data_IF_975926226930
#
_entry.id   IF_975926226930
#
_cell.length_a   1.000
_cell.length_b   1.000
_cell.length_c   1.000
_cell.angle_alpha   90.00
_cell.angle_beta   90.00
_cell.angle_gamma   90.00
#
_symmetry.space_group_name_H-M   'P 1'
#
loop_
_entity.id
_entity.type
_entity.pdbx_description
1 polymer ?
#
# COMPACT_ATOMS: atom_id res chain seq x y z
N UNK A 1 9.52 9.35 -9.94
CA UNK A 1 10.02 8.55 -9.17
C UNK A 1 9.97 8.64 -7.75
N UNK A 2 9.38 10.48 -7.75
CA UNK A 2 9.36 10.86 -6.52
C UNK A 2 7.66 10.54 -6.14
N UNK A 3 7.54 9.62 -4.59
CA UNK A 3 5.97 9.85 -4.37
C UNK A 3 5.16 10.75 -3.97
N UNK A 4 3.75 10.67 -3.78
CA UNK A 4 3.08 12.05 -3.42
C UNK A 4 3.12 11.82 -1.89
N UNK A 5 3.54 10.23 -1.24
CA UNK A 5 3.29 10.03 0.22
C UNK A 5 4.40 9.17 0.59
N UNK A 6 5.23 8.77 1.49
CA UNK A 6 6.02 7.98 1.62
C UNK A 6 5.61 7.59 3.09
N UNK A 7 4.73 6.16 3.79
CA UNK A 7 4.67 5.69 4.77
C UNK A 7 5.44 4.67 5.35
N UNK A 8 5.45 3.85 6.39
CA UNK A 8 6.18 2.69 6.89
C UNK A 8 5.14 1.87 6.11
N UNK A 9 4.10 1.50 6.72
CA UNK A 9 3.66 0.40 5.78
C UNK A 9 1.95 0.91 5.56
N UNK A 10 1.26 -0.04 5.04
CA UNK A 10 0.04 0.16 4.88
C UNK A 10 -1.19 0.33 6.13
N UNK A 11 -0.47 0.43 7.43
CA UNK A 11 -1.05 0.82 8.72
C UNK A 11 -0.81 1.79 8.80
N UNK A 12 -0.21 2.81 8.40
CA UNK A 12 -0.06 4.60 8.55
C UNK A 12 -0.86 4.77 7.72
N UNK A 13 -1.62 4.25 7.08
CA UNK A 13 -2.30 4.74 5.94
C UNK A 13 -3.63 4.82 6.32
N UNK A 14 -4.32 6.02 6.25
CA UNK A 14 -5.82 6.40 6.57
C UNK A 14 -6.95 6.46 5.52
N UNK A 15 -7.12 5.06 4.85
CA UNK A 15 -8.16 4.93 4.12
C UNK A 15 -9.42 6.14 3.86
N UNK A 16 -9.87 6.26 5.00
CA UNK A 16 -10.99 6.83 4.82
C UNK A 16 -10.71 8.59 4.75
N UNK A 17 -9.99 9.18 5.45
CA UNK A 17 -9.39 10.48 4.82
C UNK A 17 -8.68 10.55 3.69
N UNK A 18 -8.23 9.66 2.74
CA UNK A 18 -7.30 9.15 1.68
C UNK A 18 -9.01 9.51 0.99
N UNK A 19 -9.87 8.36 0.86
CA UNK A 19 -10.83 9.06 0.36
C UNK A 19 -11.69 10.01 -0.06
N UNK A 20 -12.08 10.60 1.61
CA UNK A 20 -13.00 12.05 1.69
C UNK A 20 -11.96 13.28 0.86
N UNK A 21 -10.53 12.40 0.66
CA UNK A 21 -10.13 13.92 -0.12
C UNK A 21 -9.81 13.80 -1.86
N UNK A 22 -10.68 12.52 -2.01
CA UNK A 22 -10.73 12.82 -3.59
C UNK A 22 -10.42 11.39 -3.87
N UNK A 23 -9.48 10.40 -3.31
CA UNK A 23 -8.98 9.19 -3.90
C UNK A 23 -10.45 7.87 -4.11
N UNK A 24 -10.75 7.66 -5.03
CA UNK A 24 -12.08 6.93 -5.18
C UNK A 24 -11.55 4.88 -5.83
N UNK A 25 -10.56 5.02 -5.78
CA UNK A 25 -10.29 3.48 -6.20
C UNK A 25 -8.23 3.28 -5.79
N UNK A 26 -7.62 2.30 -5.26
CA UNK A 26 -6.16 1.87 -4.53
C UNK A 26 -6.11 0.29 -5.55
N UNK A 27 -5.21 0.96 -6.23
CA UNK A 27 -4.17 -0.23 -6.81
C UNK A 27 -3.08 -0.59 -5.67
N UNK A 28 -2.66 -1.76 -5.09
CA UNK A 28 -1.81 -2.31 -4.55
C UNK A 28 -0.91 -3.33 -5.27
N UNK A 29 0.47 -2.96 -5.03
CA UNK A 29 1.70 -4.00 -5.11
C UNK A 29 1.15 -5.44 -4.09
N UNK A 30 1.82 -6.44 -4.57
CA UNK A 30 1.52 -7.74 -4.05
C UNK A 30 2.45 -7.62 -3.06
N UNK A 31 4.01 -8.01 -3.64
CA UNK A 31 5.08 -9.02 -3.00
C UNK A 31 6.00 -7.87 -1.79
N UNK A 32 6.18 -8.07 -0.71
CA UNK A 32 6.56 -6.99 -0.04
C UNK A 32 5.81 -5.59 0.61
N UNK A 33 4.80 -5.30 -0.50
CA UNK A 33 3.84 -4.42 0.12
C UNK A 33 3.01 -4.98 0.96
N UNK A 34 1.93 -6.05 0.32
CA UNK A 34 0.98 -6.40 1.32
C UNK A 34 1.50 -8.06 1.69
N UNK A 35 2.23 -8.68 1.11
CA UNK A 35 2.70 -10.19 1.19
C UNK A 35 3.86 -10.41 0.99
N UNK A 36 4.57 -11.24 2.05
CA UNK A 36 6.09 -12.03 1.89
C UNK A 36 6.50 -11.66 0.53
N UNK A 37 7.69 -11.86 0.48
CA UNK A 37 7.97 -12.32 -1.03
C UNK A 37 7.52 -13.67 -1.34
N UNK A 38 6.81 -13.73 -2.61
CA UNK A 38 7.00 -15.39 -3.45
C UNK A 38 5.62 -15.56 -2.65
N UNK A 39 4.72 -15.03 -1.62
CA UNK A 39 4.01 -15.69 -0.87
C UNK A 39 2.81 -14.99 -1.08
N UNK A 40 1.09 -15.81 -1.10
CA UNK A 40 -0.22 -15.80 -1.35
C UNK A 40 -0.75 -15.12 -0.11
N UNK A 41 -0.40 -14.89 1.07
CA UNK A 41 -1.25 -14.86 2.23
C UNK A 41 -1.31 -13.12 2.67
N UNK A 42 -1.94 -12.64 3.28
CA UNK A 42 -1.69 -11.11 3.85
C UNK A 42 -0.81 -11.05 5.22
N UNK A 43 0.26 -10.12 5.28
CA UNK A 43 1.43 -9.99 6.31
C UNK A 43 0.13 -10.00 7.73
N UNK A 44 0.44 -10.71 8.63
CA UNK A 44 -0.74 -10.81 9.97
C UNK A 44 -0.76 -9.67 10.10
N UNK A 45 0.17 -8.55 10.32
CA UNK A 45 -0.13 -7.56 11.62
C UNK A 45 -0.80 -5.91 10.20
N UNK A 46 -0.87 -6.69 9.18
CA UNK A 46 -1.95 -5.65 8.16
C UNK A 46 -3.20 -5.67 8.14
N UNK A 47 -4.07 -7.37 8.83
CA UNK A 47 -5.46 -7.30 8.79
C UNK A 47 -6.24 -6.24 9.07
N UNK A 48 -6.13 -5.65 10.34
CA UNK A 48 -6.61 -4.39 10.38
C UNK A 48 -6.43 -3.39 9.11
N UNK A 49 -5.81 -3.03 9.19
CA UNK A 49 -5.60 -2.46 7.60
C UNK A 49 -5.98 -2.37 6.76
N UNK A 50 -5.57 -3.36 6.02
CA UNK A 50 -6.20 -4.36 5.00
C UNK A 50 -7.73 -4.31 4.89
N UNK A 51 -8.72 -4.72 6.19
CA UNK A 51 -9.72 -4.84 6.43
C UNK A 51 -10.41 -3.16 6.20
N UNK A 52 -10.00 -2.28 6.76
CA UNK A 52 -10.47 -1.00 7.09
C UNK A 52 -10.19 -0.46 5.07
N UNK A 53 -9.12 -0.80 4.92
CA UNK A 53 -9.18 -0.23 3.42
C UNK A 53 -10.66 -0.64 1.84
N UNK A 54 -10.75 -2.14 2.70
CA UNK A 54 -11.40 -3.16 1.80
C UNK A 54 -13.36 -2.22 2.27
N UNK A 55 -13.49 -2.20 4.14
CA UNK A 55 -14.28 -1.57 4.24
C UNK A 55 -14.42 -0.16 3.85
N UNK A 56 -13.80 0.82 3.02
CA UNK A 56 -13.52 1.84 2.64
C UNK A 56 -14.04 1.95 1.03
N UNK A 57 -12.95 0.97 0.46
CA UNK A 57 -12.90 1.37 -0.99
C UNK A 57 -13.95 0.01 -2.28
N UNK A 58 -14.03 -0.84 -0.92
CA UNK A 58 -15.22 -2.21 -0.97
C UNK A 58 -14.38 -2.79 -2.75
N UNK A 59 -15.23 -2.36 -3.68
CA UNK A 59 -15.04 -3.14 -4.79
C UNK A 59 -13.61 -2.72 -5.71
N UNK A 60 -13.63 -1.16 -5.41
CA UNK A 60 -12.59 -0.26 -5.88
C UNK A 60 -11.21 -0.57 -5.51
N UNK A 61 -10.89 -2.09 -5.11
CA UNK A 61 -9.69 -2.27 -4.59
C UNK A 61 -9.33 -3.62 -5.82
N UNK A 62 -7.80 -2.97 -6.11
CA UNK A 62 -7.10 -4.31 -7.24
C UNK A 62 -5.38 -4.63 -6.62
N UNK A 63 -5.14 -5.72 -6.69
CA UNK A 63 -3.85 -6.08 -6.73
C UNK A 63 -2.66 -6.18 -7.91
N UNK A 64 -2.24 -5.36 -8.65
CA UNK A 64 -1.27 -5.46 -9.58
C UNK A 64 0.07 -5.74 -9.39
N UNK A 65 0.65 -6.94 -9.57
CA UNK A 65 1.85 -7.69 -9.17
C UNK A 65 2.77 -7.80 -10.57
N UNK A 66 3.76 -8.05 -10.12
CA UNK A 66 4.66 -8.33 -11.50
C UNK A 66 4.98 -9.74 -11.78
N UNK A 67 4.49 -10.48 -10.78
CA UNK A 67 4.50 -11.72 -11.35
C UNK A 67 3.02 -12.38 -10.72
N UNK A 68 1.99 -12.41 -10.75
CA UNK A 68 0.47 -12.83 -10.52
C UNK A 68 -0.14 -12.25 -11.53
N UNK A 69 -0.86 -12.84 -11.78
CA UNK A 69 -1.66 -12.31 -13.13
C UNK A 69 -0.81 -11.53 -14.84
N UNK A 70 -0.14 -12.34 -14.57
CA UNK A 70 0.73 -11.31 -15.65
C UNK A 70 1.34 -13.14 -16.89
N UNK A 71 1.81 -12.96 -17.76
CA UNK A 71 2.27 -14.13 -18.46
C UNK A 71 3.08 -14.99 -18.14
N UNK A 72 3.89 -14.54 -17.19
CA UNK A 72 5.03 -15.32 -16.13
C UNK A 72 3.82 -16.41 -15.36
N UNK A 73 2.68 -16.15 -14.70
CA UNK A 73 1.26 -17.02 -14.10
C UNK A 73 0.77 -17.63 -15.53
N UNK A 74 1.06 -18.35 -15.96
CA UNK A 74 0.26 -18.68 -17.32
C UNK A 74 -1.05 -20.05 -17.30
N UNK A 75 -1.52 -19.89 -15.72
CA UNK A 75 -2.58 -21.33 -15.68
C UNK A 75 -3.58 -19.79 -14.72
N UNK A 76 -3.14 -18.67 -14.35
CA UNK A 76 -3.60 -17.87 -13.24
C UNK A 76 -3.74 -18.53 -12.02
N UNK A 77 -2.69 -19.22 -11.88
CA UNK A 77 -3.25 -19.97 -10.60
C UNK A 77 -2.37 -19.05 -9.29
N UNK A 78 -1.48 -18.19 -9.32
CA UNK A 78 -0.90 -17.40 -8.64
C UNK A 78 -2.23 -16.38 -8.48
N UNK A 79 -2.89 -15.67 -8.85
CA UNK A 79 -3.81 -14.74 -9.15
C UNK A 79 -4.92 -14.98 -8.58
N UNK A 80 -5.27 -16.62 -8.60
CA UNK A 80 -6.68 -17.19 -8.15
C UNK A 80 -6.33 -17.46 -6.56
N UNK A 81 -5.20 -17.99 -6.38
CA UNK A 81 -4.70 -17.95 -4.54
C UNK A 81 -4.91 -16.74 -3.93
N UNK A 82 -3.70 -15.37 -4.57
CA UNK A 82 -4.11 -14.15 -4.10
C UNK A 82 -5.68 -13.74 -3.57
N UNK A 83 -6.39 -13.93 -5.02
CA UNK A 83 -7.72 -13.44 -4.89
C UNK A 83 -8.40 -14.18 -3.46
N UNK A 84 -8.30 -15.66 -3.43
CA UNK A 84 -9.33 -16.04 -2.43
C UNK A 84 -8.13 -15.96 -1.22
N UNK A 85 -7.09 -15.35 -0.57
CA UNK A 85 -6.46 -15.17 0.74
C UNK A 85 -6.81 -13.42 0.56
N UNK A 86 -6.73 -12.67 -0.04
CA UNK A 86 -6.81 -11.34 0.15
C UNK A 86 -8.34 -11.06 -0.18
N UNK A 87 -8.88 -11.67 -1.01
CA UNK A 87 -10.52 -11.03 -0.70
C UNK A 87 -10.79 -10.18 -1.94
N UNK A 88 -9.91 -9.96 -3.10
CA UNK A 88 -10.27 -8.35 -3.94
C UNK A 88 -9.61 -9.03 -5.33
N UNK A 89 -9.67 -8.19 -6.14
CA UNK A 89 -9.22 -9.34 -7.77
C UNK A 89 -7.91 -8.72 -8.35
N UNK A 90 -7.27 -9.55 -8.79
CA UNK A 90 -5.98 -9.49 -9.18
C UNK A 90 -5.73 -8.97 -10.31
N UNK A 91 -5.36 -7.71 -10.91
CA UNK A 91 -5.33 -7.63 -12.15
C UNK A 91 -4.83 -8.39 -13.09
N UNK A 92 -5.43 -8.90 -13.86
CA UNK A 92 -4.95 -9.47 -15.82
C UNK A 92 -4.32 -8.72 -16.60
N UNK A 93 -3.31 -8.66 -16.55
CA UNK A 93 -2.83 -8.19 -17.63
C UNK A 93 -1.17 -8.39 -18.06
N UNK A 94 -0.68 -7.75 -19.36
CA UNK A 94 0.17 -8.40 -19.94
C UNK A 94 1.48 -7.65 -20.35
N UNK A 95 1.62 -6.42 -19.46
CA UNK A 95 2.63 -5.97 -19.46
C UNK A 95 3.23 -5.87 -17.86
N UNK A 96 4.36 -5.50 -17.58
CA UNK A 96 4.73 -5.45 -15.98
C UNK A 96 5.09 -3.97 -15.83
N UNK A 97 4.82 -3.53 -14.50
CA UNK A 97 5.18 -2.66 -13.75
C UNK A 97 6.51 -2.05 -13.62
N UNK A 98 7.19 -0.98 -14.51
CA UNK A 98 6.24 0.25 -14.78
C UNK A 98 5.74 0.56 -16.18
N UNK A 99 5.73 -0.40 -16.60
CA UNK A 99 4.98 -0.32 -18.08
C UNK A 99 3.58 -0.81 -18.17
N UNK A 100 2.62 -0.84 -19.18
CA UNK A 100 1.15 -1.20 -18.90
C UNK A 100 -0.03 -0.20 -18.39
N UNK A 101 -0.77 -0.45 -17.92
CA UNK A 101 -1.37 0.45 -17.02
C UNK A 101 -3.00 0.61 -17.37
N UNK A 102 -3.03 0.35 -18.50
CA UNK A 102 -4.47 0.68 -19.35
C UNK A 102 -5.45 0.02 -18.94
N UNK A 103 -4.97 -1.79 -18.35
CA UNK A 103 -5.94 -2.99 -17.91
C UNK A 103 -6.33 -2.12 -16.47
N UNK A 104 -5.74 -1.16 -15.73
CA UNK A 104 -5.81 -0.92 -14.58
C UNK A 104 -6.89 0.27 -14.44
N UNK A 105 -6.75 1.25 -15.10
CA UNK A 105 -7.08 2.24 -15.88
C UNK A 105 -8.79 1.78 -16.24
N UNK A 106 -8.84 0.81 -17.36
CA UNK A 106 -9.70 -0.28 -17.87
C UNK A 106 -10.91 -0.52 -16.41
N UNK A 107 -10.26 -1.25 -15.83
CA UNK A 107 -10.48 -1.90 -14.37
C UNK A 107 -11.40 -1.04 -13.54
N UNK A 108 -11.12 0.21 -13.11
CA UNK A 108 -11.93 1.17 -12.60
C UNK A 108 -12.56 1.85 -13.23
N UNK A 109 -13.31 1.35 -14.67
CA UNK A 109 -14.51 2.48 -15.59
C UNK A 109 -14.91 3.25 -14.99
N UNK A 110 -14.39 4.19 -15.26
CA UNK A 110 -15.20 5.88 -15.27
C UNK A 110 -14.25 6.01 -14.41
N UNK A 111 -13.29 5.97 -13.32
CA UNK A 111 -12.74 6.65 -12.36
C UNK A 111 -11.19 7.32 -13.04
N UNK A 112 -11.57 8.58 -12.93
CA UNK A 112 -10.05 8.90 -13.69
C UNK A 112 -8.83 8.70 -12.86
N UNK A 113 -7.69 8.71 -13.68
CA UNK A 113 -6.31 8.32 -12.92
C UNK A 113 -5.88 8.73 -11.76
N UNK A 114 -6.05 10.16 -11.95
CA UNK A 114 -5.82 11.47 -10.70
C UNK A 114 -6.58 10.88 -9.27
N UNK A 115 -8.03 10.14 -9.60
CA UNK A 115 -8.50 9.49 -8.19
C UNK A 115 -8.20 8.18 -7.98
N UNK A 116 -7.17 7.69 -8.33
CA UNK A 116 -6.78 6.80 -8.41
C UNK A 116 -4.95 6.15 -7.34
N UNK A 117 -5.46 6.05 -6.73
CA UNK A 117 -3.76 5.85 -5.78
C UNK A 117 -3.53 4.34 -5.81
N UNK A 118 -2.23 4.62 -6.08
CA UNK A 118 -1.34 3.65 -6.03
C UNK A 118 -0.17 2.99 -5.16
N UNK A 119 -0.20 1.29 -4.19
CA UNK A 119 0.50 1.82 -3.51
C UNK A 119 1.47 0.78 -3.39
N UNK A 120 2.87 0.90 -2.73
CA UNK A 120 4.32 -0.39 -2.88
C UNK A 120 5.12 0.10 -2.35
N UNK A 121 6.21 -1.28 -2.44
CA UNK A 121 7.16 -0.88 -1.89
C UNK A 121 8.80 -0.66 -2.74
N UNK A 122 8.35 -0.07 -4.50
CA UNK A 122 9.04 -0.10 -4.91
C UNK A 122 9.29 1.24 -5.27
N UNK A 123 10.61 2.17 -5.93
CA UNK A 123 10.54 3.44 -6.10
C UNK A 123 10.10 3.52 -7.87
N UNK A 124 11.01 2.63 -8.34
CA UNK A 124 11.80 2.18 -9.95
C UNK A 124 10.22 1.42 -10.59
N UNK A 125 9.37 0.77 -9.78
CA UNK A 125 8.43 0.47 -10.28
C UNK A 125 7.39 1.05 -10.00
N UNK A 126 6.82 0.80 -8.42
CA UNK A 126 5.27 1.51 -8.17
C UNK A 126 5.26 2.73 -8.16
N UNK A 127 5.93 3.58 -7.97
CA UNK A 127 5.93 5.15 -7.98
C UNK A 127 5.95 5.53 -9.51
N UNK A 128 6.60 4.92 -10.31
CA UNK A 128 7.18 4.96 -11.49
C UNK A 128 5.70 5.10 -12.22
N UNK A 129 5.10 3.91 -12.19
CA UNK A 129 3.63 3.27 -13.00
C UNK A 129 2.38 4.25 -12.33
N UNK A 130 2.65 4.68 -10.86
CA UNK A 130 1.66 5.43 -10.56
C UNK A 130 2.04 6.86 -11.60
N UNK A 131 2.71 7.40 -11.06
CA UNK A 131 3.48 8.11 -11.79
C UNK A 131 3.09 8.87 -13.40
N UNK A 132 3.41 8.20 -14.09
CA UNK A 132 3.21 7.51 -15.49
C UNK A 132 1.38 7.94 -16.19
N UNK A 133 1.01 7.46 -15.08
CA UNK A 133 -0.37 7.54 -15.30
C UNK A 133 -0.99 8.13 -14.68
N UNK A 134 -0.40 9.27 -13.66
CA UNK A 134 -1.34 10.78 -13.24
C UNK A 134 -1.76 9.92 -11.94
N UNK A 135 -1.55 9.22 -11.26
CA UNK A 135 -2.55 7.98 -10.23
C UNK A 135 -1.37 8.90 -8.85
N UNK A 136 -2.30 9.05 -8.04
CA UNK A 136 -1.89 9.50 -6.55
C UNK A 136 -0.77 8.44 -5.92
N UNK A 137 0.65 8.22 -5.69
CA UNK A 137 1.46 7.53 -5.14
C UNK A 137 2.11 7.18 -4.12
N UNK A 138 1.77 6.14 -3.10
CA UNK A 138 2.18 5.71 -1.83
C UNK A 138 3.19 5.02 -1.99
N UNK A 139 4.45 5.47 -1.28
CA UNK A 139 5.17 4.67 -0.98
C UNK A 139 5.45 3.93 0.13
N UNK A 140 5.59 2.80 0.59
CA UNK A 140 5.43 1.97 1.68
C UNK A 140 7.52 1.68 1.70
N UNK A 141 8.21 2.26 3.23
CA UNK A 141 9.17 1.93 3.30
C UNK A 141 9.81 1.11 3.62
N UNK A 142 9.08 0.21 4.48
CA UNK A 142 9.20 -0.94 4.87
C UNK A 142 8.88 -2.15 4.54
N UNK A 143 9.49 -3.49 4.15
CA UNK A 143 8.81 -4.42 3.08
C UNK A 143 8.44 -5.16 4.34
N UNK A 144 7.85 -6.51 3.94
CA UNK A 144 7.07 -7.82 4.96
C UNK A 144 8.89 -7.72 5.94
N UNK A 145 9.55 -8.30 4.76
CA UNK A 145 10.77 -9.29 4.83
C UNK A 145 11.87 -9.18 3.40
N UNK A 146 12.60 -9.23 4.07
CA UNK A 146 13.82 -9.54 2.91
C UNK A 146 14.27 -10.85 3.14
N UNK A 147 14.27 -11.74 3.82
CA UNK A 147 14.07 -13.20 3.97
C UNK A 147 13.16 -13.97 2.70
N UNK A 148 14.13 -14.26 1.45
CA UNK A 148 13.56 -15.13 0.56
C UNK A 148 13.58 -14.39 -0.29
N UNK A 149 13.53 -12.83 -0.38
CA UNK A 149 13.43 -11.94 -1.28
C UNK A 149 14.98 -12.41 -2.54
N UNK A 150 14.73 -11.91 -3.82
CA UNK A 150 16.19 -12.30 -4.45
C UNK A 150 16.97 -11.09 -4.38
N UNK A 151 18.27 -12.07 -3.94
CA UNK A 151 19.51 -10.57 -3.16
C UNK A 151 20.05 -9.53 -4.16
N UNK A 152 19.68 -9.67 -5.61
CA UNK A 152 19.75 -8.04 -6.60
C UNK A 152 18.61 -7.46 -6.13
N UNK A 153 17.11 -7.90 -5.88
CA UNK A 153 16.09 -6.55 -5.74
C UNK A 153 16.58 -5.95 -4.41
N UNK A 154 16.93 -6.50 -3.91
CA UNK A 154 17.08 -6.14 -2.16
C UNK A 154 18.15 -4.91 -2.36
N UNK A 155 19.56 -5.38 -3.00
CA UNK A 155 20.37 -4.22 -3.45
C UNK A 155 19.51 -3.11 -3.77
N UNK A 156 18.89 -3.20 -5.22
CA UNK A 156 18.53 -2.35 -5.68
C UNK A 156 17.34 -1.39 -5.21
N UNK A 157 16.79 -2.50 -3.92
CA UNK A 157 15.54 -1.83 -3.25
C UNK A 157 16.77 -0.52 -1.98
N UNK A 158 17.49 -1.03 -1.65
CA UNK A 158 18.43 -0.28 -0.84
C UNK A 158 19.03 0.96 -1.26
N UNK A 159 19.50 1.12 -2.89
CA UNK A 159 19.83 2.03 -3.87
C UNK A 159 18.69 3.06 -4.05
N UNK A 160 17.79 2.47 -4.30
CA UNK A 160 16.38 3.37 -4.39
C UNK A 160 16.21 4.04 -3.21
N UNK A 161 16.27 3.63 -2.10
CA UNK A 161 16.03 4.13 -0.41
C UNK A 161 17.10 5.37 -0.42
N UNK A 162 18.28 4.96 -0.81
CA UNK A 162 19.73 6.11 -1.06
C UNK A 162 19.17 7.09 -1.75
N UNK A 163 18.50 6.91 -3.37
CA UNK A 163 18.51 7.82 -4.11
C UNK A 163 17.40 8.69 -3.36
N UNK A 164 16.23 8.43 -3.08
CA UNK A 164 15.19 9.28 -2.37
C UNK A 164 15.32 9.89 -1.47
N UNK A 165 16.11 9.70 -0.48
CA UNK A 165 16.86 10.22 0.36
C UNK A 165 17.63 11.44 -0.12
N UNK A 166 18.40 11.57 -0.63
CA UNK A 166 18.96 12.62 -1.29
C UNK A 166 18.27 13.10 -2.38
N UNK A 167 16.80 12.61 -2.82
CA UNK A 167 16.06 13.52 -3.50
C UNK A 167 15.20 14.73 -2.98
N UNK A 168 15.00 13.67 -1.25
CA UNK A 168 14.23 14.36 -0.59
C UNK A 168 15.41 16.13 0.43
N UNK A 169 16.49 15.53 0.31
CA UNK A 169 17.40 16.55 0.54
C UNK A 169 17.68 17.47 -0.24
N UNK A 170 17.70 17.41 -1.48
CA UNK A 170 17.65 18.49 -2.52
C UNK A 170 16.19 19.11 -2.56
N UNK A 171 15.19 18.91 -1.87
CA UNK A 171 14.00 19.52 -1.98
C UNK A 171 13.21 19.50 -3.70
N UNK A 172 13.47 18.17 -3.62
CA UNK A 172 13.14 17.64 -5.28
C UNK A 172 11.56 17.53 -5.04
N UNK A 173 10.70 18.01 -5.41
CA UNK A 173 9.11 18.13 -5.55
C UNK A 173 8.57 16.89 -6.86
N UNK A 174 7.52 16.22 -6.13
CA UNK A 174 7.03 15.71 -6.96
C UNK A 174 6.31 16.64 -8.09
N UNK A 175 5.67 15.90 -9.49
CA UNK A 175 5.39 16.85 -10.46
C UNK A 175 3.65 17.13 -9.71
N UNK A 176 3.36 18.17 -10.37
CA UNK A 176 1.59 18.31 -8.64
C UNK A 176 0.82 17.69 -9.69
N UNK A 177 -0.07 16.95 -8.22
CA UNK A 177 -1.29 16.39 -8.51
C UNK A 177 -2.16 17.05 -8.14
N UNK A 178 -3.44 16.84 -9.22
CA UNK A 178 -3.99 17.47 -8.95
C UNK A 178 -5.46 18.06 -7.61
N UNK A 179 -5.29 16.90 -6.76
CA UNK A 179 -5.89 16.48 -5.71
C UNK A 179 -4.44 17.20 -4.82
N UNK A 180 -4.76 18.22 -4.35
CA UNK A 180 -3.92 18.72 -2.92
C UNK A 180 -4.36 17.96 -1.55
N UNK A 181 -3.74 16.99 -1.45
CA UNK A 181 -4.07 15.93 -0.57
C UNK A 181 -2.94 16.47 1.02
N UNK A 182 -3.13 16.71 1.77
CA UNK A 182 -2.07 17.22 3.06
C UNK A 182 -2.08 15.76 3.73
N UNK A 183 -0.58 15.47 3.62
CA UNK A 183 -0.18 14.34 4.11
C UNK A 183 -0.29 14.06 6.09
N UNK A 184 0.03 14.94 6.29
CA UNK A 184 -0.72 15.20 7.69
C UNK A 184 -2.17 14.19 8.53
N UNK A 185 -3.07 14.72 7.21
CA UNK A 185 -4.40 14.22 7.29
C UNK A 185 -4.74 12.49 7.40
N UNK A 186 -3.77 12.27 6.22
CA UNK A 186 -3.96 11.20 5.72
C UNK A 186 -2.77 9.91 6.13
N UNK A 187 -1.95 10.49 7.63
CA UNK A 187 -1.54 9.71 7.85
C UNK A 187 -2.07 9.28 9.45
N UNK A 188 -2.01 7.83 9.77
CA UNK A 188 -3.26 7.68 10.79
C UNK A 188 -2.09 8.01 12.11
N UNK A 189 -2.75 8.75 12.99
CA UNK A 189 -2.35 9.54 13.92
C UNK A 189 -2.17 8.46 15.12
N UNK A 190 -0.40 8.32 15.33
CA UNK A 190 -0.13 7.18 16.28
C UNK A 190 -0.81 8.03 17.51
N UNK A 191 -1.35 6.80 18.27
CA UNK A 191 -1.96 7.20 20.00
C UNK A 191 -0.91 6.79 20.60
N UNK A 192 -0.12 8.12 21.45
CA UNK A 192 0.84 7.70 21.75
C UNK A 192 0.73 6.98 23.08
N UNK A 193 1.31 4.93 22.93
CA UNK A 193 1.37 4.05 24.08
C UNK A 193 1.43 4.59 25.29
N UNK A 194 1.74 5.99 25.74
CA UNK A 194 1.54 6.37 26.80
C UNK A 194 0.31 6.69 27.93
N UNK A 195 -0.84 6.68 27.13
CA UNK A 195 -2.19 6.81 27.53
C UNK A 195 -3.22 5.63 27.45
N UNK A 196 -2.58 4.50 27.19
CA UNK A 196 -3.58 3.07 27.43
C UNK A 196 -2.74 2.75 28.49
N UNK A 197 -2.31 3.20 29.31
CA UNK A 197 -1.42 2.32 30.78
C UNK A 197 -1.99 2.68 31.89
N UNK A 198 -2.78 4.58 31.51
CA UNK A 198 -3.00 4.84 32.83
C UNK A 198 -4.72 4.59 32.61
N UNK A 199 -5.82 4.22 31.72
CA UNK A 199 -6.94 3.94 32.11
C UNK A 199 -6.98 2.24 32.52
N UNK A 200 -5.53 1.31 32.55
CA UNK A 200 -5.92 0.25 33.12
C UNK A 200 -5.00 0.15 34.60
N UNK A 201 -4.81 1.29 34.69
CA UNK A 201 -4.53 1.51 36.73
C UNK A 201 -5.85 1.55 37.52
N UNK A 202 -7.14 2.68 37.15
CA UNK A 202 -8.16 2.84 37.78
C UNK A 202 -9.19 1.89 37.85
N UNK A 203 -9.27 0.87 36.85
CA UNK A 203 -10.02 -0.23 37.10
C UNK A 203 -9.53 -1.04 37.89
N UNK A 204 -9.47 -1.04 39.12
CA UNK A 204 -9.31 -1.89 40.39
C UNK A 204 -10.38 -2.24 40.88
N UNK A 205 -11.03 -3.61 40.97
CA UNK A 205 -12.34 -3.41 41.78
C UNK A 205 -11.99 -4.07 43.69
N UNK A 206 -12.61 -3.03 43.98
CA UNK A 206 -12.68 -2.95 45.84
C UNK A 206 -13.08 -4.12 46.13
N UNK A 207 -12.26 -4.98 46.87
CA UNK A 207 -12.87 -6.04 47.21
C UNK A 207 -13.01 -5.86 48.05
N UNK A 208 -14.67 -6.24 48.24
CA UNK A 208 -15.11 -6.18 49.64
C UNK A 208 -15.60 -7.31 50.60
N UNK A 209 -15.03 -7.19 51.63
CA UNK A 209 -14.32 -8.44 52.41
C UNK A 209 -16.06 -8.53 53.31
N UNK A 210 -16.48 -9.46 53.11
CA UNK A 210 -17.60 -10.10 53.99
C UNK A 210 -16.91 -11.08 55.01
N UNK A 211 -17.37 -11.31 55.87
CA UNK A 211 -17.47 -12.30 57.13
C UNK A 211 -16.83 -13.77 57.19
#
# INVERSE_FOLDING_TARGET
MVPNLAVRDIRDINFEQLHKAGILAIGFDKDNCLTRPYGSDLHPPFEGAWKRCRDVYKDQVVIVSNSAGTPDDKDGRQAKDIESALKVHVLRHQQKKPSGGEELLKHFHGINAERIAFVGDRALTDVVFGNNHGMFTILTKDVVTEEGDNPMAIWIRRTEHRLLALLDRMHVEQHPHPLLINPEVVLVQQVSSAQAKDKAKSEKPLSTKDQ
#
